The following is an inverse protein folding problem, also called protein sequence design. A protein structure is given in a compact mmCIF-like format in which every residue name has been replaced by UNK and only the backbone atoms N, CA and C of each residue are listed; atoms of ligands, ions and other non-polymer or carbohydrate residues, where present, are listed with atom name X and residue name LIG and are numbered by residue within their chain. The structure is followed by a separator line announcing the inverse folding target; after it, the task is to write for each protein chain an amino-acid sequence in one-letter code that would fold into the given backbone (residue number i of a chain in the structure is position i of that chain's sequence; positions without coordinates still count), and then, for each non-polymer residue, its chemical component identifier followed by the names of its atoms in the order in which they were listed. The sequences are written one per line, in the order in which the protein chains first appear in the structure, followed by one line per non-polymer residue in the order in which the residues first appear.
data_IF_277536653419
#
_entry.id   IF_277536653419
#
_cell.length_a   1.000
_cell.length_b   1.000
_cell.length_c   1.000
_cell.angle_alpha   90.00
_cell.angle_beta   90.00
_cell.angle_gamma   90.00
#
_symmetry.space_group_name_H-M   'P 1'
#
loop_
_entity.id
_entity.type
_entity.pdbx_description
1 polymer ?
#
# COMPACT_ATOMS: atom_id res chain seq x y z
N UNK A 1 7.06 -60.36 -36.89
CA UNK A 1 6.47 -61.25 -38.18
C UNK A 1 5.05 -60.66 -38.46
N UNK A 2 5.36 -59.59 -40.00
CA UNK A 2 4.69 -60.41 -41.86
C UNK A 2 3.68 -60.49 -41.58
N UNK A 3 2.91 -59.88 -42.57
CA UNK A 3 3.24 -58.85 -44.09
C UNK A 3 2.32 -58.22 -44.38
N UNK A 4 2.36 -57.46 -45.45
CA UNK A 4 1.77 -56.59 -46.54
C UNK A 4 1.36 -58.27 -47.52
N UNK A 5 0.56 -57.71 -48.30
CA UNK A 5 0.59 -56.85 -49.34
C UNK A 5 -1.02 -56.09 -49.77
N UNK A 6 -0.74 -55.10 -50.79
CA UNK A 6 -1.52 -54.13 -51.28
C UNK A 6 -2.68 -54.56 -52.55
N UNK A 7 -3.85 -54.02 -52.37
CA UNK A 7 -4.57 -53.92 -53.65
C UNK A 7 -5.24 -52.52 -53.81
N UNK A 8 -5.26 -51.92 -55.20
CA UNK A 8 -5.41 -50.70 -56.05
C UNK A 8 -6.75 -49.74 -56.07
N UNK A 9 -6.76 -49.14 -56.42
CA UNK A 9 -7.63 -47.81 -56.49
C UNK A 9 -8.81 -48.05 -57.36
N UNK A 10 -9.46 -47.50 -57.11
CA UNK A 10 -9.81 -46.09 -58.42
C UNK A 10 -10.37 -44.70 -58.07
N UNK A 11 -9.58 -43.93 -59.05
CA UNK A 11 -9.73 -42.60 -59.41
C UNK A 11 -10.81 -41.23 -58.87
N UNK A 12 -10.31 -40.59 -58.43
CA UNK A 12 -10.51 -39.34 -58.27
C UNK A 12 -11.34 -38.58 -59.48
N UNK A 13 -12.56 -37.67 -59.68
CA UNK A 13 -12.81 -36.89 -60.24
C UNK A 13 -12.00 -35.96 -59.67
N UNK A 14 -11.24 -34.56 -59.60
CA UNK A 14 -10.86 -33.15 -59.79
C UNK A 14 -12.42 -31.95 -59.59
N UNK A 15 -12.31 -31.96 -58.67
CA UNK A 15 -13.06 -30.21 -58.49
C UNK A 15 -12.12 -29.22 -58.77
N UNK A 16 -13.14 -28.08 -58.87
CA UNK A 16 -11.96 -27.48 -59.43
C UNK A 16 -11.01 -25.91 -58.36
N UNK A 17 -9.94 -25.57 -58.81
CA UNK A 17 -9.41 -24.24 -58.08
C UNK A 17 -10.26 -23.20 -57.66
N UNK A 18 -10.70 -23.59 -56.12
CA UNK A 18 -11.20 -22.65 -54.96
C UNK A 18 -10.62 -21.43 -54.54
N UNK A 19 -11.01 -19.97 -54.91
CA UNK A 19 -10.38 -18.92 -54.58
C UNK A 19 -9.35 -18.53 -53.46
N UNK A 20 -8.37 -17.66 -53.41
CA UNK A 20 -7.11 -17.44 -52.14
C UNK A 20 -8.61 -17.05 -51.32
N UNK A 21 -8.22 -18.03 -50.29
CA UNK A 21 -8.10 -17.67 -48.75
C UNK A 21 -8.25 -16.42 -48.48
N UNK A 22 -8.69 -15.51 -47.98
CA UNK A 22 -9.09 -13.74 -47.69
C UNK A 22 -7.89 -14.50 -45.94
N UNK A 23 -6.95 -13.75 -45.92
CA UNK A 23 -6.24 -13.26 -44.58
C UNK A 23 -7.06 -13.35 -43.45
N UNK A 24 -6.77 -13.90 -42.45
CA UNK A 24 -6.86 -13.70 -41.25
C UNK A 24 -7.32 -12.68 -40.76
N UNK A 25 -8.40 -11.89 -40.01
CA UNK A 25 -8.23 -10.62 -39.42
C UNK A 25 -7.25 -10.85 -37.88
N UNK A 26 -6.29 -9.50 -38.50
CA UNK A 26 -5.13 -8.94 -38.04
C UNK A 26 -5.09 -9.55 -35.87
N UNK A 27 -3.67 -10.63 -36.05
CA UNK A 27 -3.88 -9.89 -34.11
C UNK A 27 -3.70 -8.66 -34.08
N UNK A 28 -4.69 -8.06 -33.06
CA UNK A 28 -4.35 -6.69 -32.57
C UNK A 28 -3.31 -7.29 -31.24
N UNK A 29 -2.18 -6.63 -31.83
CA UNK A 29 -1.20 -6.93 -30.61
C UNK A 29 -1.32 -5.98 -29.44
N UNK A 30 -1.97 -5.73 -28.12
CA UNK A 30 -2.29 -5.33 -27.32
C UNK A 30 -1.22 -3.90 -27.02
N UNK A 31 -1.71 -3.08 -26.91
CA UNK A 31 -0.95 -2.13 -26.93
C UNK A 31 0.05 -2.19 -25.27
N UNK A 32 0.93 -2.26 -25.47
CA UNK A 32 2.01 -2.01 -24.40
C UNK A 32 1.67 -0.80 -23.94
N UNK A 33 0.86 -0.75 -22.28
CA UNK A 33 0.89 0.63 -22.16
C UNK A 33 2.08 1.23 -22.14
N UNK A 34 2.25 2.37 -22.38
CA UNK A 34 3.14 3.18 -23.27
C UNK A 34 3.74 3.48 -21.32
N UNK A 35 4.72 3.23 -20.87
CA UNK A 35 5.52 3.54 -19.49
C UNK A 35 5.61 5.20 -19.66
N UNK A 36 4.87 5.83 -19.27
CA UNK A 36 5.18 7.24 -18.87
C UNK A 36 5.69 7.45 -17.87
N UNK A 37 6.78 7.95 -18.19
CA UNK A 37 8.08 8.56 -17.21
C UNK A 37 7.39 9.59 -17.22
N UNK A 38 7.24 10.49 -16.08
CA UNK A 38 7.30 11.42 -14.83
C UNK A 38 8.68 12.16 -14.85
N UNK A 39 9.15 12.71 -15.77
CA UNK A 39 10.70 12.92 -14.98
C UNK A 39 10.37 14.14 -13.79
N UNK A 40 10.67 13.92 -12.70
CA UNK A 40 10.65 14.77 -11.34
C UNK A 40 12.13 15.17 -11.28
N UNK A 41 11.97 16.43 -11.64
CA UNK A 41 12.88 17.04 -11.14
C UNK A 41 13.17 17.39 -9.90
N UNK A 42 13.75 16.67 -8.59
CA UNK A 42 14.27 16.05 -7.77
C UNK A 42 15.54 17.06 -7.45
N UNK A 43 15.86 18.02 -6.37
CA UNK A 43 17.32 18.54 -5.85
C UNK A 43 17.78 17.11 -5.86
N UNK A 44 19.29 17.28 -6.03
CA UNK A 44 20.33 15.97 -5.37
C UNK A 44 20.23 15.60 -4.13
N UNK A 45 20.06 14.07 -4.04
CA UNK A 45 19.90 13.74 -2.52
C UNK A 45 20.57 14.29 -1.78
N UNK A 46 20.28 14.61 -0.26
CA UNK A 46 21.12 14.87 0.81
C UNK A 46 22.19 13.26 0.54
N UNK A 47 23.13 14.06 1.26
CA UNK A 47 23.92 12.35 2.00
C UNK A 47 23.32 11.60 3.06
N UNK A 48 23.70 10.47 3.73
CA UNK A 48 23.06 9.95 4.28
C UNK A 48 22.69 10.77 5.69
N UNK A 49 23.87 11.87 6.70
CA UNK A 49 23.17 12.05 8.02
C UNK A 49 22.52 13.16 7.72
N UNK A 50 22.68 14.12 6.73
CA UNK A 50 21.56 14.77 6.66
C UNK A 50 20.36 14.44 5.96
N UNK A 51 20.23 13.46 5.55
CA UNK A 51 18.66 12.60 5.18
C UNK A 51 18.60 12.25 6.41
N UNK A 52 19.22 11.18 7.43
CA UNK A 52 18.46 11.15 8.83
C UNK A 52 17.96 11.98 9.53
N UNK A 53 18.96 12.96 9.49
CA UNK A 53 18.61 14.18 10.53
C UNK A 53 17.00 15.15 9.69
N UNK A 54 17.07 15.01 8.65
CA UNK A 54 15.85 15.54 7.93
C UNK A 54 14.33 14.89 8.38
N UNK A 55 14.70 13.47 8.16
CA UNK A 55 13.82 12.12 8.68
C UNK A 55 13.48 12.62 9.45
N UNK A 56 14.37 12.55 10.75
CA UNK A 56 13.63 12.89 12.53
C UNK A 56 13.54 14.45 12.78
N UNK A 57 13.77 15.44 12.08
CA UNK A 57 12.88 16.41 12.09
C UNK A 57 11.43 16.31 12.05
N UNK A 58 11.55 16.03 10.64
CA UNK A 58 10.33 16.04 9.84
C UNK A 58 9.02 14.60 10.67
N UNK A 59 9.69 13.69 11.40
CA UNK A 59 8.94 12.52 12.24
C UNK A 59 8.47 13.19 13.00
N UNK A 60 9.33 13.97 14.37
CA UNK A 60 9.03 14.39 15.47
C UNK A 60 8.41 16.09 15.75
N UNK A 61 8.11 16.46 13.94
CA UNK A 61 7.11 17.78 13.72
C UNK A 61 5.67 17.09 13.77
N UNK A 62 5.17 15.50 13.59
CA UNK A 62 4.32 15.31 13.49
C UNK A 62 3.95 14.76 14.70
N UNK A 63 5.11 13.87 15.08
CA UNK A 63 4.87 12.74 16.05
C UNK A 63 4.77 13.50 17.89
N UNK A 64 4.07 14.17 18.12
CA UNK A 64 4.49 14.82 19.26
C UNK A 64 4.45 13.77 20.56
N UNK A 65 5.56 14.15 21.44
CA UNK A 65 5.62 13.21 22.65
C UNK A 65 6.32 11.96 22.22
N UNK A 66 7.00 11.64 21.05
CA UNK A 66 6.98 10.33 20.55
C UNK A 66 8.81 9.85 20.97
N UNK A 67 9.27 8.78 21.27
CA UNK A 67 11.07 8.33 21.10
C UNK A 67 11.40 7.86 20.33
N UNK A 68 12.85 8.33 20.48
CA UNK A 68 13.35 7.22 19.30
C UNK A 68 13.00 6.08 19.48
N UNK A 69 12.48 5.13 20.23
CA UNK A 69 11.63 3.85 19.59
C UNK A 69 10.67 3.75 18.76
N UNK A 70 9.87 4.62 18.92
CA UNK A 70 8.71 5.12 18.07
C UNK A 70 9.42 5.45 16.62
N UNK A 71 10.44 6.54 16.60
CA UNK A 71 10.85 6.53 15.20
C UNK A 71 11.51 5.10 14.21
N UNK A 72 12.05 4.50 15.68
CA UNK A 72 12.80 3.16 15.16
C UNK A 72 11.48 2.00 14.33
N UNK A 73 10.44 2.00 15.04
CA UNK A 73 9.30 1.46 15.03
C UNK A 73 9.19 1.38 13.51
N UNK A 74 8.41 3.13 13.21
CA UNK A 74 7.69 3.30 12.11
C UNK A 74 8.66 3.64 10.93
N UNK A 75 10.46 3.93 11.07
CA UNK A 75 11.13 3.90 9.88
C UNK A 75 11.71 3.11 9.32
N UNK A 76 11.39 1.64 10.76
CA UNK A 76 12.64 0.47 10.59
C UNK A 76 14.11 1.18 10.11
N UNK A 77 14.49 2.08 10.87
CA UNK A 77 15.92 2.15 11.06
C UNK A 77 16.53 1.62 12.05
N UNK A 78 17.83 1.35 12.39
CA UNK A 78 18.26 0.75 13.36
C UNK A 78 18.30 2.08 14.67
N UNK A 79 18.17 1.79 16.11
CA UNK A 79 17.90 2.47 16.80
C UNK A 79 19.31 3.17 17.01
N UNK A 80 20.30 3.15 16.68
CA UNK A 80 21.40 4.05 16.41
C UNK A 80 21.29 5.29 15.56
N UNK A 81 20.26 4.78 15.04
CA UNK A 81 20.30 6.06 13.82
C UNK A 81 19.03 6.84 13.85
N UNK A 82 18.31 6.54 15.20
CA UNK A 82 17.17 7.39 15.58
C UNK A 82 17.47 8.49 16.75
N UNK A 83 17.88 9.38 16.35
CA UNK A 83 18.08 10.83 17.18
C UNK A 83 17.01 11.73 17.16
N UNK A 84 16.41 12.00 18.50
CA UNK A 84 15.91 12.81 18.72
C UNK A 84 16.53 14.21 18.74
N UNK A 85 15.74 15.40 18.68
CA UNK A 85 16.15 16.65 19.09
C UNK A 85 16.76 16.99 20.05
N UNK A 86 17.12 17.85 20.56
CA UNK A 86 17.46 18.46 22.08
C UNK A 86 16.26 18.65 22.81
N UNK A 87 15.04 19.36 22.14
CA UNK A 87 14.21 19.39 22.62
C UNK A 87 12.95 19.52 21.87
N UNK A 88 11.73 18.92 21.97
CA UNK A 88 10.42 18.96 21.39
C UNK A 88 9.70 19.59 22.17
N UNK A 89 8.84 21.35 21.93
CA UNK A 89 8.31 21.75 22.43
C UNK A 89 6.81 20.68 21.94
N UNK A 90 5.71 20.49 22.62
CA UNK A 90 4.61 20.06 22.60
C UNK A 90 4.09 21.28 23.33
N UNK A 91 2.83 22.20 21.89
CA UNK A 91 1.82 22.93 22.66
C UNK A 91 0.74 21.64 23.14
N UNK A 92 0.05 22.05 23.83
CA UNK A 92 -1.18 21.34 24.53
C UNK A 92 -2.51 22.15 23.92
N UNK A 93 -3.33 21.58 23.20
CA UNK A 93 -4.53 22.31 22.26
C UNK A 93 -5.43 21.43 22.73
N UNK A 94 -6.54 22.15 22.22
CA UNK A 94 -8.05 21.61 22.34
C UNK A 94 -8.17 20.03 21.38
N UNK A 95 -8.28 19.02 21.63
CA UNK A 95 -8.35 17.56 20.86
C UNK A 95 -9.67 17.42 19.93
N UNK A 96 -10.05 17.37 19.09
CA UNK A 96 -11.36 17.55 18.41
C UNK A 96 -11.78 16.11 18.10
N UNK A 97 -13.02 15.81 18.46
CA UNK A 97 -13.86 14.84 18.05
C UNK A 97 -13.65 14.54 16.78
N UNK A 98 -13.06 13.85 15.79
CA UNK A 98 -12.68 13.10 14.57
C UNK A 98 -12.81 11.76 13.84
N UNK A 99 -13.16 11.91 12.79
CA UNK A 99 -13.31 10.58 12.18
C UNK A 99 -11.69 10.40 11.41
N UNK A 100 -11.29 9.78 11.58
CA UNK A 100 -10.34 9.32 10.95
C UNK A 100 -10.40 8.04 10.00
N UNK A 101 -9.54 8.21 8.85
CA UNK A 101 -9.42 6.60 7.89
C UNK A 101 -8.83 6.08 8.46
N UNK A 102 -8.98 4.52 7.70
CA UNK A 102 -8.02 3.16 8.11
C UNK A 102 -6.79 3.92 7.51
N UNK A 103 -6.11 3.50 8.26
CA UNK A 103 -3.94 3.27 7.73
C UNK A 103 -4.07 5.16 7.87
N UNK A 104 -4.53 5.55 8.71
CA UNK A 104 -3.98 7.17 9.26
C UNK A 104 -2.73 7.01 10.08
N UNK A 105 -2.18 8.26 9.94
CA UNK A 105 -0.49 8.52 10.40
C UNK A 105 -0.71 8.09 12.02
N UNK A 106 -1.87 9.19 12.74
CA UNK A 106 -2.06 8.73 14.15
C UNK A 106 -2.27 7.09 14.63
N UNK A 107 -2.48 6.56 14.04
CA UNK A 107 -2.74 4.53 13.92
C UNK A 107 -1.27 4.31 13.04
N UNK A 108 -0.20 4.81 12.95
CA UNK A 108 0.86 4.12 12.12
C UNK A 108 2.25 4.48 13.21
N UNK A 109 1.90 5.94 13.31
CA UNK A 109 3.32 6.72 13.86
C UNK A 109 4.33 6.35 15.01
N UNK A 110 3.36 5.31 16.24
CA UNK A 110 3.73 5.10 17.12
C UNK A 110 4.13 3.81 17.78
N UNK A 111 4.78 3.16 18.18
CA UNK A 111 4.62 2.01 18.31
C UNK A 111 4.19 1.57 19.19
N UNK A 112 3.68 2.29 20.54
CA UNK A 112 2.48 1.89 21.50
C UNK A 112 1.74 3.10 21.41
N UNK A 113 0.24 2.74 21.22
CA UNK A 113 -0.81 3.25 20.67
C UNK A 113 -1.67 3.17 22.06
N UNK A 114 -1.57 2.75 22.88
CA UNK A 114 -2.38 2.64 24.32
C UNK A 114 -3.20 3.78 24.48
N UNK A 115 -2.83 5.08 24.56
CA UNK A 115 -3.02 6.99 24.80
C UNK A 115 -4.32 6.82 24.15
N UNK A 116 -4.12 7.13 22.06
CA UNK A 116 -5.10 6.59 21.41
C UNK A 116 -6.04 5.59 21.23
N UNK A 117 -5.76 4.40 21.42
CA UNK A 117 -6.36 3.29 21.04
C UNK A 117 -6.45 2.03 22.46
N UNK A 118 -7.22 2.17 23.54
CA UNK A 118 -7.58 1.62 24.34
C UNK A 118 -6.84 -0.08 24.44
N UNK A 119 -6.28 -0.82 24.91
CA UNK A 119 -5.68 -1.86 24.86
C UNK A 119 -6.84 -2.96 24.70
N UNK A 120 -8.01 -2.93 25.51
CA UNK A 120 -9.51 -3.61 25.04
C UNK A 120 -9.72 -3.60 23.38
N UNK A 121 -9.84 -2.58 22.97
CA UNK A 121 -9.88 -1.99 21.67
C UNK A 121 -9.45 -2.15 20.45
N UNK A 122 -7.80 -2.76 20.90
CA UNK A 122 -6.89 -3.25 20.22
C UNK A 122 -7.46 -3.95 18.88
N UNK A 123 -7.77 -4.59 18.80
CA UNK A 123 -8.50 -5.88 18.35
C UNK A 123 -9.53 -5.81 17.63
N UNK A 124 -10.05 -4.71 18.13
CA UNK A 124 -10.81 -4.30 17.18
C UNK A 124 -10.50 -3.24 16.13
N UNK A 125 -9.79 -2.33 16.40
CA UNK A 125 -8.75 -1.71 15.27
C UNK A 125 -7.79 -2.08 14.54
N UNK A 126 -7.45 -3.06 14.93
CA UNK A 126 -6.30 -3.75 14.40
C UNK A 126 -6.49 -5.44 14.57
N UNK A 127 -7.33 -6.06 13.47
CA UNK A 127 -7.86 -7.57 13.93
C UNK A 127 -6.33 -8.33 13.43
N UNK A 128 -5.48 -8.18 12.73
CA UNK A 128 -4.53 -8.86 12.30
C UNK A 128 -4.80 -8.91 10.28
N UNK A 129 -3.87 -9.39 10.09
CA UNK A 129 -3.57 -9.17 8.33
C UNK A 129 -3.36 -8.47 7.80
N UNK A 130 -3.11 -7.38 8.80
CA UNK A 130 -2.20 -6.06 7.79
C UNK A 130 -3.39 -4.92 7.60
N UNK A 131 -4.18 -4.99 8.43
CA UNK A 131 -5.86 -4.21 8.17
C UNK A 131 -5.72 -3.21 9.58
N UNK A 132 -5.61 -2.13 9.49
CA UNK A 132 -6.20 -1.14 10.59
C UNK A 132 -7.29 -0.37 9.74
N UNK A 133 -8.32 -0.64 10.78
CA UNK A 133 -9.59 0.01 10.53
C UNK A 133 -9.76 1.80 10.77
N UNK A 134 -10.68 2.35 10.12
CA UNK A 134 -11.14 3.74 10.36
C UNK A 134 -11.70 4.18 11.90
N UNK A 135 -11.18 5.03 12.58
CA UNK A 135 -11.72 5.14 13.86
C UNK A 135 -12.59 6.67 14.10
N UNK A 136 -13.12 6.64 15.09
CA UNK A 136 -14.19 7.41 15.63
C UNK A 136 -13.14 8.13 16.61
N UNK A 137 -12.68 9.19 16.99
CA UNK A 137 -11.84 9.89 18.05
C UNK A 137 -12.97 10.50 18.89
N UNK A 138 -12.71 10.63 20.52
CA UNK A 138 -13.32 12.09 21.37
C UNK A 138 -12.49 11.56 22.07
N UNK A 139 -11.85 13.50 22.06
CA UNK A 139 -10.70 13.99 23.11
C UNK A 139 -9.90 13.08 22.34
N UNK A 140 -9.23 12.05 21.46
CA UNK A 140 -8.19 11.86 21.34
C UNK A 140 -7.98 10.53 21.28
N UNK A 141 -9.42 9.63 22.02
CA UNK A 141 -9.08 8.61 22.23
C UNK A 141 -10.47 7.56 21.61
N UNK A 142 -10.13 6.88 21.11
CA UNK A 142 -10.66 5.98 20.28
C UNK A 142 -12.00 5.38 21.21
N UNK A 143 -13.00 5.47 20.61
CA UNK A 143 -14.81 5.41 20.57
C UNK A 143 -15.05 4.55 19.71
N UNK A 144 -14.90 4.49 18.53
CA UNK A 144 -15.68 3.17 17.91
C UNK A 144 -14.86 3.61 16.63
N UNK A 145 -15.04 2.31 15.84
CA UNK A 145 -15.15 2.23 14.54
C UNK A 145 -15.91 2.82 13.47
N UNK A 146 -15.88 3.04 11.92
CA UNK A 146 -16.70 3.81 10.95
C UNK A 146 -16.80 3.03 9.80
N UNK A 147 -17.79 2.88 9.30
CA UNK A 147 -17.79 3.15 7.38
C UNK A 147 -18.45 4.17 7.27
N UNK A 148 -18.27 4.12 5.61
CA UNK A 148 -19.08 5.70 5.19
C UNK A 148 -20.78 5.50 4.74
N UNK A 149 -21.08 4.09 5.07
CA UNK A 149 -22.19 3.27 4.91
C UNK A 149 -22.89 3.43 6.34
N UNK A 150 -22.53 2.80 7.67
CA UNK A 150 -22.72 2.58 8.54
C UNK A 150 -22.61 3.13 9.37
N UNK A 151 -21.79 4.44 8.98
CA UNK A 151 -21.80 5.60 10.64
C UNK A 151 -21.06 5.14 11.38
N UNK A 152 -20.81 5.62 12.68
CA UNK A 152 -20.28 4.95 13.72
C UNK A 152 -20.55 3.87 14.55
N UNK A 153 -19.75 2.84 14.78
CA UNK A 153 -20.40 1.88 15.70
C UNK A 153 -19.27 2.11 17.16
N UNK A 154 -19.60 2.18 18.07
CA UNK A 154 -18.87 2.16 18.80
C UNK A 154 -18.41 0.93 19.69
N UNK A 155 -17.13 0.94 20.40
CA UNK A 155 -17.04 -0.49 21.07
C UNK A 155 -18.10 -0.75 21.77
#
# INVERSE_FOLDING_TARGET
PAGSPRAAAPDSPSAPAGSPRAAAPGSRSAPTAARVVVPLDLPRAPDRDASLDELARRYYACHAGADRRDLAYWSGLPLRDCRPPASIEVEDGPVPDVLIPAFDELLLGWRDRTPTVPAEHTKTVHPGGGIIRAVALEDGVAVGTWTRRGGVKRF
#
